data_IF_953637473680
#
_entry.id   IF_953637473680
#
_cell.length_a   1.000
_cell.length_b   1.000
_cell.length_c   1.000
_cell.angle_alpha   90.00
_cell.angle_beta   90.00
_cell.angle_gamma   90.00
#
_symmetry.space_group_name_H-M   'P 1'
#
loop_
_entity.id
_entity.type
_entity.pdbx_description
1 polymer ?
#
# COMPACT_ATOMS: atom_id res chain seq x y z
N UNK A 1 -1.26 36.79 26.95
CA UNK A 1 -1.33 35.85 25.58
C UNK A 1 -0.58 34.87 26.40
N UNK A 2 -1.52 33.51 26.34
CA UNK A 2 -0.77 32.66 26.87
C UNK A 2 0.43 31.91 26.53
N UNK A 3 1.50 31.66 27.11
CA UNK A 3 2.60 30.97 26.14
C UNK A 3 2.35 29.75 25.50
N UNK A 4 1.87 29.29 24.29
CA UNK A 4 2.03 28.15 24.06
C UNK A 4 3.55 27.24 23.81
N UNK A 5 3.60 26.24 24.76
CA UNK A 5 4.52 25.12 25.22
C UNK A 5 4.47 24.24 24.57
N UNK A 6 5.32 23.93 23.81
CA UNK A 6 5.80 23.34 22.47
C UNK A 6 6.01 21.70 23.20
N UNK A 7 5.20 20.66 22.89
CA UNK A 7 5.16 19.55 23.80
C UNK A 7 5.50 18.26 22.30
N UNK A 8 6.18 17.12 22.70
CA UNK A 8 5.96 15.86 21.77
C UNK A 8 4.53 15.29 21.92
N UNK A 9 3.78 14.70 20.77
CA UNK A 9 2.53 14.27 20.86
C UNK A 9 2.46 12.56 21.16
N UNK A 10 1.87 12.34 21.99
CA UNK A 10 2.16 10.93 22.39
C UNK A 10 1.26 9.96 20.66
N UNK A 11 2.05 9.21 21.13
CA UNK A 11 2.43 8.11 19.87
C UNK A 11 0.75 7.66 19.10
N UNK A 12 -0.62 7.50 19.92
CA UNK A 12 -1.88 7.34 19.14
C UNK A 12 -2.03 8.99 18.46
N UNK A 13 -1.65 10.14 19.24
CA UNK A 13 -2.60 11.01 18.16
C UNK A 13 -1.66 11.32 17.42
N UNK A 14 -0.11 11.51 17.16
CA UNK A 14 1.00 11.37 16.20
C UNK A 14 0.27 10.33 15.19
N UNK A 15 -0.06 9.19 15.14
CA UNK A 15 -0.53 8.23 14.60
C UNK A 15 -1.95 8.91 14.18
N UNK A 16 -2.73 9.27 14.44
CA UNK A 16 -3.71 10.04 13.99
C UNK A 16 -3.79 10.89 13.19
N UNK A 17 -2.83 12.20 13.63
CA UNK A 17 -2.29 12.79 12.26
C UNK A 17 -1.56 12.61 10.87
N UNK A 18 -0.52 11.42 11.63
CA UNK A 18 -0.15 10.48 10.25
C UNK A 18 -1.42 10.04 9.40
N UNK A 19 -2.00 9.52 9.85
CA UNK A 19 -2.98 8.80 9.15
C UNK A 19 -4.07 9.80 8.63
N UNK A 20 -3.95 11.14 9.18
CA UNK A 20 -5.32 12.23 8.91
C UNK A 20 -4.58 13.40 7.38
N UNK A 21 -2.98 13.05 7.71
CA UNK A 21 -2.30 13.75 6.47
C UNK A 21 -1.79 12.69 5.28
N UNK A 22 -1.90 11.49 5.92
CA UNK A 22 -1.69 10.24 4.58
C UNK A 22 -3.22 9.09 5.23
N UNK A 23 -4.64 10.44 4.89
CA UNK A 23 -5.66 9.85 4.61
C UNK A 23 -5.69 9.45 2.92
N UNK A 24 -5.03 8.63 2.07
CA UNK A 24 -5.81 7.28 1.45
C UNK A 24 -7.22 8.01 0.86
N UNK A 25 -7.03 8.51 -0.34
CA UNK A 25 -7.93 8.25 -1.03
C UNK A 25 -8.13 6.91 -1.54
N UNK A 26 -9.01 6.75 -1.80
CA UNK A 26 -9.34 5.03 -2.31
C UNK A 26 -9.38 4.73 -3.69
N UNK A 27 -8.62 5.62 -4.54
CA UNK A 27 -7.88 6.22 -5.74
C UNK A 27 -6.36 5.19 -5.35
N UNK A 28 -5.53 6.12 -4.33
CA UNK A 28 -4.22 5.25 -3.73
C UNK A 28 -3.96 3.88 -3.78
N UNK A 29 -5.11 3.75 -2.82
CA UNK A 29 -5.51 1.83 -2.57
C UNK A 29 -6.09 0.97 -3.94
N UNK A 30 -6.14 1.55 -4.78
CA UNK A 30 -6.72 1.16 -6.07
C UNK A 30 -5.46 1.21 -6.97
N UNK A 31 -4.50 2.29 -7.00
CA UNK A 31 -3.63 2.38 -7.68
C UNK A 31 -2.74 1.52 -6.85
N UNK A 32 -2.11 1.49 -5.98
CA UNK A 32 -1.21 0.34 -5.58
C UNK A 32 -1.35 -1.65 -5.78
N UNK A 33 -2.66 -1.29 -5.56
CA UNK A 33 -3.21 -2.58 -5.96
C UNK A 33 -2.82 -3.01 -7.63
N UNK A 34 -3.44 -2.05 -8.36
CA UNK A 34 -3.28 -2.15 -10.08
C UNK A 34 -1.68 -2.54 -9.99
N UNK A 35 -0.93 -1.78 -9.45
CA UNK A 35 0.46 -2.03 -9.59
C UNK A 35 0.76 -3.59 -9.17
N UNK A 36 0.38 -4.02 -8.06
CA UNK A 36 1.03 -5.43 -7.82
C UNK A 36 0.46 -5.95 -8.87
N UNK A 37 -0.57 -5.78 -9.31
CA UNK A 37 -1.14 -6.76 -10.23
C UNK A 37 -0.51 -6.78 -12.07
N UNK A 38 -0.30 -5.21 -11.99
CA UNK A 38 0.99 -5.41 -13.04
C UNK A 38 2.27 -5.89 -13.32
N UNK A 39 2.84 -5.81 -12.17
CA UNK A 39 4.42 -6.23 -11.43
C UNK A 39 4.13 -7.73 -11.44
N UNK A 40 2.92 -8.45 -11.15
CA UNK A 40 2.85 -9.97 -11.37
C UNK A 40 2.46 -10.32 -12.57
N UNK A 41 2.47 -9.65 -13.70
CA UNK A 41 2.40 -9.93 -15.19
C UNK A 41 0.69 -10.25 -16.25
N UNK A 42 0.02 -9.53 -15.18
CA UNK A 42 -1.58 -9.54 -15.42
C UNK A 42 -1.93 -8.95 -16.29
N UNK A 43 -2.25 -9.50 -17.65
CA UNK A 43 -3.02 -8.93 -18.95
C UNK A 43 -4.84 -8.65 -18.57
N UNK A 44 -5.40 -8.91 -17.58
CA UNK A 44 -6.64 -8.54 -17.03
C UNK A 44 -7.09 -8.69 -15.58
N UNK A 45 -7.04 -7.02 -15.40
CA UNK A 45 -7.91 -6.76 -14.10
C UNK A 45 -8.88 -6.28 -13.89
N UNK A 46 -9.67 -6.40 -13.04
CA UNK A 46 -11.27 -6.34 -12.74
C UNK A 46 -11.28 -5.55 -11.47
N UNK A 47 -11.80 -4.39 -11.76
CA UNK A 47 -11.82 -2.92 -10.47
C UNK A 47 -13.35 -2.97 -10.15
N UNK A 48 -13.74 -3.53 -8.63
CA UNK A 48 -15.11 -3.48 -7.88
C UNK A 48 -14.85 -2.05 -6.73
N UNK A 49 -15.55 -0.86 -7.03
CA UNK A 49 -15.69 -0.31 -6.41
C UNK A 49 -17.37 0.00 -5.72
N UNK A 50 -17.64 0.19 -4.74
CA UNK A 50 -18.77 0.28 -3.76
C UNK A 50 -18.83 1.46 -2.74
N UNK A 51 -19.34 2.25 -2.77
CA UNK A 51 -19.63 4.05 -1.12
C UNK A 51 -18.27 4.21 -1.55
N UNK A 52 -18.15 4.51 -3.05
CA UNK A 52 -16.61 5.40 -3.00
C UNK A 52 -15.42 4.53 -2.40
N UNK A 53 -15.42 3.89 -2.42
CA UNK A 53 -14.16 2.37 -2.15
C UNK A 53 -14.12 2.86 -0.45
N UNK A 54 -15.07 3.48 0.60
CA UNK A 54 -15.29 3.18 1.85
C UNK A 54 -15.63 1.83 2.06
N UNK A 55 -17.03 1.50 1.40
CA UNK A 55 -17.52 -0.17 1.73
C UNK A 55 -16.94 -1.00 1.01
N UNK A 56 -16.10 -0.52 -0.58
CA UNK A 56 -15.66 -2.00 -0.83
C UNK A 56 -14.50 -1.89 -2.13
N UNK A 57 -13.35 -2.27 -2.15
CA UNK A 57 -12.54 -2.10 -3.16
C UNK A 57 -12.13 -3.46 -3.32
N UNK A 58 -12.43 -3.88 -4.38
CA UNK A 58 -12.44 -5.17 -5.10
C UNK A 58 -11.25 -5.41 -6.17
N UNK A 59 -9.73 -5.48 -5.99
CA UNK A 59 -9.13 -5.80 -7.14
C UNK A 59 -8.71 -7.33 -7.35
N UNK A 60 -9.41 -7.91 -9.10
CA UNK A 60 -8.85 -9.13 -9.34
C UNK A 60 -8.52 -9.10 -10.42
N UNK A 61 -7.06 -10.00 -10.53
CA UNK A 61 -6.36 -10.05 -11.75
C UNK A 61 -6.04 -11.64 -11.83
N UNK A 62 -5.39 -11.62 -13.27
CA UNK A 62 -4.91 -13.37 -13.67
C UNK A 62 -3.61 -13.25 -13.64
N UNK A 63 -2.65 -12.63 -13.01
CA UNK A 63 -1.21 -12.73 -12.96
C UNK A 63 -0.81 -13.99 -12.46
N UNK A 64 0.64 -13.87 -11.76
CA UNK A 64 1.36 -15.44 -11.26
C UNK A 64 1.10 -15.83 -10.19
N UNK A 65 0.21 -14.94 -9.83
CA UNK A 65 -0.66 -15.28 -8.16
C UNK A 65 0.44 -15.10 -7.20
N UNK A 66 0.66 -15.78 -5.62
CA UNK A 66 1.54 -16.35 -4.78
C UNK A 66 0.99 -17.15 -3.94
N UNK A 67 1.90 -18.35 -3.96
CA UNK A 67 2.04 -19.80 -2.89
C UNK A 67 1.68 -19.23 -1.76
N UNK A 68 1.08 -20.37 -0.99
CA UNK A 68 -0.11 -20.36 0.35
C UNK A 68 1.16 -19.46 1.59
N UNK A 69 2.02 -19.82 1.67
CA UNK A 69 3.13 -18.90 2.75
C UNK A 69 3.54 -17.80 2.00
N UNK A 70 3.91 -17.45 1.08
CA UNK A 70 3.87 -15.62 0.47
C UNK A 70 2.85 -14.69 1.00
N UNK A 71 1.33 -15.53 0.71
CA UNK A 71 -0.22 -14.87 1.17
C UNK A 71 -0.09 -14.50 2.84
N UNK A 72 1.00 -15.04 3.19
CA UNK A 72 1.19 -14.91 4.81
C UNK A 72 2.38 -13.25 4.54
N UNK A 73 3.25 -13.52 4.05
CA UNK A 73 4.48 -12.79 3.96
C UNK A 73 3.96 -11.27 3.79
N UNK A 74 3.29 -11.41 2.75
CA UNK A 74 2.70 -10.14 1.48
C UNK A 74 2.25 -9.18 2.25
N UNK A 75 1.66 -9.59 3.79
CA UNK A 75 0.97 -8.42 4.41
C UNK A 75 1.86 -7.77 5.71
N UNK A 76 3.40 -8.28 5.76
CA UNK A 76 3.89 -8.49 6.84
C UNK A 76 5.09 -6.82 6.83
N UNK A 77 4.77 -6.30 7.31
CA UNK A 77 5.86 -4.98 6.94
C UNK A 77 7.44 -5.28 6.11
N UNK A 78 7.85 -4.03 5.95
CA UNK A 78 9.86 -4.93 5.34
C UNK A 78 9.37 -6.42 4.52
N UNK A 79 8.79 -6.75 3.58
CA UNK A 79 8.49 -7.92 2.87
C UNK A 79 8.65 -7.77 1.39
N UNK A 80 8.49 -7.73 0.92
CA UNK A 80 8.98 -7.86 -0.98
C UNK A 80 9.41 -9.01 -1.32
N UNK A 81 8.87 -9.56 -3.09
CA UNK A 81 9.66 -10.34 -3.88
C UNK A 81 10.01 -9.58 -4.74
N UNK A 82 10.89 -8.24 -4.57
CA UNK A 82 10.55 -7.21 -5.76
C UNK A 82 12.31 -6.94 -5.71
N UNK A 83 12.54 -6.91 -4.00
CA UNK A 83 13.93 -6.34 -4.46
C UNK A 83 14.34 -6.91 -2.67
N UNK A 84 16.00 -7.42 -3.09
CA UNK A 84 16.48 -8.17 -2.28
C UNK A 84 17.77 -7.68 -1.24
N UNK A 85 18.39 -6.47 -1.68
CA UNK A 85 19.49 -6.00 -1.39
C UNK A 85 19.78 -4.36 -1.92
N UNK A 86 20.30 -3.51 -1.57
CA UNK A 86 20.10 -2.29 -1.61
C UNK A 86 20.69 -1.48 -2.94
N UNK A 87 21.11 -2.28 -3.19
CA UNK A 87 21.32 -2.00 -4.97
C UNK A 87 20.58 -2.14 -5.61
N UNK A 88 19.35 -3.30 -5.29
CA UNK A 88 18.24 -3.41 -6.32
C UNK A 88 17.38 -2.19 -6.70
N UNK A 89 17.59 -1.12 -5.33
CA UNK A 89 16.81 0.17 -5.48
C UNK A 89 17.25 1.19 -6.66
N UNK A 90 18.38 0.92 -7.17
CA UNK A 90 18.82 1.86 -8.46
C UNK A 90 18.53 1.20 -9.78
N UNK A 91 17.29 -0.20 -9.72
CA UNK A 91 17.22 -0.67 -10.42
C UNK A 91 15.46 -1.21 -10.38
N UNK A 92 14.91 -0.29 -10.01
CA UNK A 92 13.32 -0.44 -9.54
C UNK A 92 12.54 -0.17 -11.20
N UNK A 93 11.96 -1.81 -11.91
CA UNK A 93 11.15 -1.50 -13.08
C UNK A 93 9.77 -1.71 -13.10
N UNK A 94 9.40 -1.74 -10.93
CA UNK A 94 8.39 -2.29 -10.49
C UNK A 94 7.67 -1.23 -10.24
N UNK A 95 6.15 -1.16 -10.51
CA UNK A 95 5.45 -0.12 -10.32
C UNK A 95 5.19 0.24 -8.58
N UNK A 96 4.91 -0.95 -8.13
CA UNK A 96 4.97 -0.68 -6.52
C UNK A 96 6.40 -1.23 -5.94
N UNK A 97 6.28 -0.79 -4.81
CA UNK A 97 7.38 -1.31 -3.56
C UNK A 97 6.75 -1.26 -1.95
#
# INVERSE_FOLDING_TARGET
MEETIIHVLDPQTANLIAAGEVVDRPASVVKELLENAIDAGSNRVTVEIKGGGSSLIRVTDNGKGMSRDDVKLSVKRHATSKIQNPADLDAIFTLGF
#
